data_IF_126171940238
#
_entry.id   IF_126171940238
#
_cell.length_a   1.000
_cell.length_b   1.000
_cell.length_c   1.000
_cell.angle_alpha   90.00
_cell.angle_beta   90.00
_cell.angle_gamma   90.00
#
_symmetry.space_group_name_H-M   'P 1'
#
loop_
_entity.id
_entity.type
_entity.pdbx_description
1 polymer ?
#
# COMPACT_ATOMS: atom_id res chain seq x y z
N UNK A 1 10.05 16.18 13.09
CA UNK A 1 8.82 16.26 13.04
C UNK A 1 7.97 17.36 12.64
N UNK A 2 7.24 17.13 11.69
CA UNK A 2 6.58 18.77 11.04
C UNK A 2 5.62 19.64 11.78
N UNK A 3 4.54 18.77 11.85
CA UNK A 3 3.74 19.32 13.00
C UNK A 3 3.30 18.13 13.72
N UNK A 4 2.07 19.33 15.01
CA UNK A 4 2.05 18.10 16.45
C UNK A 4 1.17 16.79 16.00
N UNK A 5 1.55 15.81 16.67
CA UNK A 5 0.83 14.62 16.14
C UNK A 5 -0.08 14.50 17.03
N UNK A 6 -0.39 14.85 18.37
CA UNK A 6 -1.54 14.42 19.49
C UNK A 6 -2.88 15.28 18.85
N UNK A 7 -2.19 16.73 18.79
CA UNK A 7 -3.09 17.83 18.10
C UNK A 7 -3.98 17.24 16.69
N UNK A 8 -3.25 16.79 16.03
CA UNK A 8 -4.04 16.31 14.70
C UNK A 8 -4.64 15.12 14.71
N UNK A 9 -4.07 13.83 15.17
CA UNK A 9 -4.65 12.77 15.20
C UNK A 9 -5.79 12.65 16.16
N UNK A 10 -5.68 13.29 17.42
CA UNK A 10 -6.82 13.19 18.48
C UNK A 10 -7.64 14.35 18.10
N UNK A 11 -7.02 15.58 17.66
CA UNK A 11 -7.69 16.63 17.76
C UNK A 11 -8.56 17.23 16.46
N UNK A 12 -7.98 16.60 15.10
CA UNK A 12 -8.15 17.11 14.07
C UNK A 12 -7.55 18.93 14.00
N UNK A 13 -6.37 19.40 14.48
CA UNK A 13 -5.75 20.13 14.82
C UNK A 13 -4.81 20.22 14.32
N UNK A 14 -4.33 20.91 12.87
CA UNK A 14 -3.10 20.97 12.29
C UNK A 14 -2.53 22.03 13.18
N UNK A 15 -1.74 22.03 13.81
CA UNK A 15 0.13 22.71 14.36
C UNK A 15 1.03 22.24 13.85
N UNK A 16 1.87 23.79 12.74
CA UNK A 16 2.75 23.04 12.40
C UNK A 16 4.15 23.46 13.79
N UNK A 17 5.27 22.58 13.69
CA UNK A 17 6.13 22.54 15.00
C UNK A 17 7.12 23.95 14.22
N UNK A 18 7.47 24.14 13.24
CA UNK A 18 8.10 25.08 12.78
C UNK A 18 7.70 26.20 12.64
N UNK A 19 7.39 27.83 12.57
CA UNK A 19 7.20 29.23 12.48
C UNK A 19 7.54 29.41 10.99
N UNK A 20 8.58 29.11 10.54
CA UNK A 20 9.08 29.55 8.95
C UNK A 20 9.15 28.86 7.70
N UNK A 21 7.57 28.45 7.51
CA UNK A 21 7.49 27.51 6.42
C UNK A 21 7.42 28.68 4.94
N UNK A 22 8.27 28.72 3.81
CA UNK A 22 8.24 28.78 2.60
C UNK A 22 6.34 28.84 2.20
N UNK A 23 5.19 29.40 1.84
CA UNK A 23 4.41 29.49 1.05
C UNK A 23 4.72 28.81 -0.42
N UNK A 24 3.84 27.48 -0.81
CA UNK A 24 4.01 26.73 -2.12
C UNK A 24 3.76 25.50 -2.13
N UNK A 25 4.68 24.78 -2.79
CA UNK A 25 3.86 22.93 -3.17
C UNK A 25 5.39 22.52 -2.24
N UNK A 26 4.97 21.53 -1.68
CA UNK A 26 5.42 20.35 -0.59
C UNK A 26 4.79 18.84 -1.07
N UNK A 27 5.81 17.99 -0.61
CA UNK A 27 5.76 16.82 -0.47
C UNK A 27 6.12 16.16 1.13
N UNK A 28 4.64 15.49 1.24
CA UNK A 28 4.63 14.78 2.65
C UNK A 28 5.67 13.25 2.70
N UNK A 29 6.12 13.81 3.62
CA UNK A 29 6.97 12.04 4.06
C UNK A 29 6.82 11.79 5.72
N UNK A 30 5.67 11.00 6.16
CA UNK A 30 5.37 10.84 6.96
C UNK A 30 4.36 9.16 7.73
N UNK A 31 3.39 10.26 8.43
CA UNK A 31 2.56 8.81 9.02
C UNK A 31 1.53 8.44 7.76
N UNK A 32 0.90 7.62 7.81
CA UNK A 32 -0.18 6.91 7.25
C UNK A 32 -1.73 7.47 8.00
N UNK A 33 -2.50 8.12 6.95
CA UNK A 33 -3.40 8.95 7.85
C UNK A 33 -4.81 7.96 6.75
N UNK A 34 -5.65 7.59 7.55
CA UNK A 34 -7.28 7.93 6.98
C UNK A 34 -7.24 8.65 5.62
N UNK A 35 -8.32 8.00 4.49
CA UNK A 35 -8.51 9.47 3.74
C UNK A 35 -8.92 10.69 4.14
N UNK A 36 -9.80 10.67 4.90
CA UNK A 36 -10.35 11.57 5.87
C UNK A 36 -9.91 12.26 6.55
N UNK A 37 -8.81 11.55 7.36
CA UNK A 37 -7.67 12.26 7.87
C UNK A 37 -6.48 13.51 6.62
N UNK A 38 -6.19 12.89 6.11
CA UNK A 38 -5.20 13.09 4.94
C UNK A 38 -6.32 14.10 4.35
N UNK A 39 -7.17 14.32 3.54
CA UNK A 39 -8.33 15.03 3.36
C UNK A 39 -7.99 16.44 4.45
N UNK A 40 -8.91 16.37 5.38
CA UNK A 40 -8.10 17.32 6.41
C UNK A 40 -7.14 18.11 6.64
N UNK A 41 -5.86 17.24 6.96
CA UNK A 41 -4.08 17.79 6.73
C UNK A 41 -3.89 18.78 5.27
N UNK A 42 -4.37 17.78 4.09
CA UNK A 42 -4.11 18.97 3.19
C UNK A 42 -4.96 19.76 3.05
N UNK A 43 -6.49 20.37 3.59
CA UNK A 43 -6.84 21.63 3.50
C UNK A 43 -6.40 22.28 4.54
N UNK A 44 -6.23 21.65 6.23
CA UNK A 44 -5.47 22.61 6.51
C UNK A 44 -4.06 23.29 6.12
N UNK A 45 -3.29 22.39 5.68
CA UNK A 45 -2.13 23.17 5.12
C UNK A 45 -2.56 24.10 4.05
N UNK A 46 -2.87 23.90 3.08
CA UNK A 46 -3.37 25.10 2.04
C UNK A 46 -3.93 26.44 2.59
N UNK A 47 -4.99 25.75 3.80
CA UNK A 47 -5.99 27.46 3.68
C UNK A 47 -5.26 27.67 5.29
N UNK A 48 -4.17 27.46 6.00
CA UNK A 48 -3.67 27.70 7.29
C UNK A 48 -1.93 28.37 6.79
N UNK A 49 -1.83 27.62 5.96
CA UNK A 49 -0.17 27.91 5.92
C UNK A 49 0.20 28.24 4.46
N UNK A 50 -0.78 27.90 3.41
CA UNK A 50 -0.51 28.24 2.07
C UNK A 50 0.30 27.08 1.72
N UNK A 51 0.27 26.20 2.02
CA UNK A 51 1.18 24.98 1.31
C UNK A 51 0.43 24.18 0.83
N UNK A 52 0.73 24.00 -0.41
CA UNK A 52 -0.23 22.75 -1.69
C UNK A 52 0.78 21.62 -1.69
N UNK A 53 0.24 20.38 -0.95
CA UNK A 53 0.91 19.01 -1.45
C UNK A 53 0.97 18.86 -3.31
N UNK A 54 1.63 17.96 -3.38
CA UNK A 54 1.85 17.39 -4.85
C UNK A 54 1.07 16.20 -4.87
N UNK A 55 0.24 15.92 -3.99
CA UNK A 55 -0.38 14.56 -4.06
C UNK A 55 -1.90 15.12 -3.49
N UNK A 56 -3.19 14.99 -4.13
CA UNK A 56 -4.02 15.81 -3.72
C UNK A 56 -4.88 14.93 -2.72
N UNK A 57 -5.73 15.01 -2.24
CA UNK A 57 -6.10 13.79 -1.13
C UNK A 57 -7.09 12.38 -1.74
N UNK A 58 -7.72 13.12 -3.46
CA UNK A 58 -8.25 12.09 -4.07
C UNK A 58 -7.06 10.93 -4.53
N UNK A 59 -5.84 11.76 -5.17
CA UNK A 59 -4.81 10.53 -5.43
C UNK A 59 -4.19 9.99 -4.20
N UNK A 60 -4.17 10.70 -3.18
CA UNK A 60 -3.83 9.90 -2.10
C UNK A 60 -5.03 8.74 -1.66
N UNK A 61 -6.17 8.66 -1.31
CA UNK A 61 -7.37 7.53 -1.25
C UNK A 61 -7.01 6.85 -2.43
N UNK A 62 -6.80 7.19 -3.50
CA UNK A 62 -6.60 6.08 -4.85
C UNK A 62 -5.36 5.04 -4.69
N UNK A 63 -4.50 5.78 -4.15
CA UNK A 63 -2.75 4.71 -3.92
C UNK A 63 -3.08 4.38 -2.19
N UNK A 64 -3.50 4.97 -1.71
CA UNK A 64 -3.79 4.37 -0.24
C UNK A 64 -4.66 3.17 0.11
N UNK A 65 -6.30 3.22 -0.59
CA UNK A 65 -6.10 1.91 -0.25
C UNK A 65 -6.36 1.24 -2.13
N UNK A 66 -6.01 -0.07 -1.71
CA UNK A 66 -5.53 -0.66 -2.87
C UNK A 66 -6.60 -1.22 -3.67
N UNK A 67 -7.97 -1.22 -3.49
CA UNK A 67 -8.69 -1.06 -4.26
C UNK A 67 -9.04 -0.45 -5.19
N UNK A 68 -8.92 0.95 -5.21
CA UNK A 68 -9.25 1.85 -5.86
C UNK A 68 -8.10 1.71 -6.83
N UNK A 69 -6.64 1.09 -6.79
CA UNK A 69 -5.65 1.38 -8.42
C UNK A 69 -5.08 0.17 -8.56
N UNK A 70 -5.97 -0.96 -8.02
CA UNK A 70 -6.38 -2.05 -9.08
C UNK A 70 -6.55 -2.18 -10.15
N UNK A 71 -8.03 -1.35 -10.50
CA UNK A 71 -8.10 -1.39 -12.25
C UNK A 71 -6.90 -1.12 -13.09
N UNK A 72 -5.90 -0.48 -12.48
CA UNK A 72 -4.84 -0.05 -13.21
C UNK A 72 -4.00 -1.08 -13.25
N UNK A 73 -3.83 -2.12 -12.06
CA UNK A 73 -2.67 -3.23 -12.25
C UNK A 73 -3.36 -4.89 -12.53
N UNK A 74 -4.32 -4.77 -13.26
CA UNK A 74 -5.58 -5.87 -13.59
C UNK A 74 -4.58 -6.83 -14.40
N UNK A 75 -4.08 -6.55 -15.20
CA UNK A 75 -2.55 -7.29 -16.01
C UNK A 75 -1.61 -7.90 -15.82
N UNK A 76 -1.06 -7.60 -14.56
CA UNK A 76 0.14 -7.41 -13.72
C UNK A 76 -0.29 -8.27 -12.34
N UNK A 77 -1.20 -8.37 -11.82
CA UNK A 77 -1.85 -8.61 -10.03
C UNK A 77 -2.51 -9.68 -9.59
N UNK A 78 -2.34 -10.50 -8.91
CA UNK A 78 -3.63 -11.21 -8.44
C UNK A 78 -4.84 -10.73 -8.68
N UNK A 79 -5.86 -11.89 -8.88
CA UNK A 79 -7.64 -11.77 -9.17
C UNK A 79 -7.43 -11.22 -7.55
N UNK A 80 -8.77 -10.17 -7.53
CA UNK A 80 -9.04 -9.64 -6.17
C UNK A 80 -10.01 -9.42 -6.21
N UNK A 81 -11.17 -9.58 -5.37
CA UNK A 81 -12.82 -9.22 -4.92
C UNK A 81 -13.27 -8.50 -3.53
N UNK A 82 -13.43 -7.51 -3.15
CA UNK A 82 -13.81 -6.47 -2.77
C UNK A 82 -15.46 -6.54 -2.12
N UNK A 83 -15.52 -6.38 -0.71
CA UNK A 83 -16.93 -6.53 -0.09
C UNK A 83 -16.96 -5.31 0.67
N UNK A 84 -17.41 -4.31 0.49
CA UNK A 84 -17.49 -3.58 1.28
C UNK A 84 -18.14 -3.68 2.46
N UNK A 85 -17.84 -2.84 3.75
CA UNK A 85 -17.84 -3.26 5.31
C UNK A 85 -19.51 -3.60 5.39
N UNK A 86 -20.06 -4.52 6.36
CA UNK A 86 -21.39 -5.31 6.41
C UNK A 86 -21.70 -5.79 5.40
N UNK A 87 -21.19 -5.72 4.28
CA UNK A 87 -21.09 -6.98 3.17
C UNK A 87 -20.84 -8.25 3.41
N UNK A 88 -21.42 -9.06 2.92
CA UNK A 88 -21.46 -10.53 3.23
C UNK A 88 -20.22 -10.92 2.40
N UNK A 89 -19.56 -11.63 2.93
CA UNK A 89 -18.56 -12.15 1.89
C UNK A 89 -18.91 -13.95 1.92
N UNK A 90 -18.79 -14.42 0.37
CA UNK A 90 -19.86 -15.36 -0.01
C UNK A 90 -18.61 -16.29 -0.71
N UNK A 91 -18.50 -17.46 0.27
CA UNK A 91 -17.54 -18.49 -0.21
C UNK A 91 -17.76 -18.79 -1.52
N UNK A 92 -19.20 -18.80 -2.09
CA UNK A 92 -19.13 -19.40 -3.30
C UNK A 92 -18.54 -18.38 -4.65
N UNK A 93 -18.79 -17.10 -4.34
CA UNK A 93 -18.52 -16.12 -5.07
C UNK A 93 -16.51 -15.95 -5.07
N UNK A 94 -15.90 -16.06 -3.90
CA UNK A 94 -14.58 -16.65 -3.97
C UNK A 94 -13.90 -17.56 -5.02
N UNK A 95 -14.64 -18.99 -4.66
CA UNK A 95 -14.71 -20.37 -5.22
C UNK A 95 -14.91 -19.90 -6.62
N UNK A 96 -15.42 -19.51 -7.64
CA UNK A 96 -16.02 -19.11 -9.22
C UNK A 96 -15.13 -17.92 -9.38
N UNK A 97 -13.81 -17.78 -8.69
CA UNK A 97 -12.67 -16.54 -9.03
C UNK A 97 -11.39 -17.35 -8.72
N UNK A 98 -11.28 -17.71 -8.16
CA UNK A 98 -9.97 -18.70 -7.19
C UNK A 98 -9.99 -19.68 -6.23
N UNK A 99 -8.54 -20.72 -6.39
CA UNK A 99 -8.81 -21.51 -5.72
C UNK A 99 -8.15 -21.74 -4.08
N UNK A 100 -6.86 -20.90 -4.19
CA UNK A 100 -6.85 -20.36 -2.88
C UNK A 100 -6.35 -19.12 -2.92
N UNK A 101 -6.69 -18.26 -1.75
CA UNK A 101 -6.54 -16.57 -1.26
C UNK A 101 -5.90 -16.47 0.10
N UNK A 102 -6.34 -15.66 0.45
CA UNK A 102 -5.90 -14.37 1.73
C UNK A 102 -7.23 -13.25 1.95
N UNK A 103 -6.79 -13.01 3.00
CA UNK A 103 -8.15 -12.05 3.21
C UNK A 103 -6.95 -10.79 3.51
N UNK A 104 -7.66 -9.51 3.46
CA UNK A 104 -6.97 -8.01 4.13
C UNK A 104 -8.23 -7.30 3.98
N UNK A 105 -8.17 -6.26 4.69
CA UNK A 105 -8.67 -5.01 4.72
C UNK A 105 -7.99 -4.08 2.90
N UNK A 106 -8.64 -3.00 2.84
CA UNK A 106 -7.91 -2.34 2.07
C UNK A 106 -6.67 -1.62 1.67
N UNK A 107 -6.05 -1.60 2.55
CA UNK A 107 -4.49 -1.53 3.06
C UNK A 107 -3.89 -2.57 3.69
N UNK A 108 -4.09 -3.09 4.51
CA UNK A 108 -3.31 -4.17 5.24
C UNK A 108 -3.72 -5.66 5.49
N UNK A 109 -2.96 -6.62 5.44
CA UNK A 109 -3.01 -7.90 5.90
C UNK A 109 -2.68 -8.15 7.49
N UNK A 110 -3.56 -8.95 7.89
CA UNK A 110 -3.53 -9.15 9.32
C UNK A 110 -2.37 -10.53 9.49
N UNK A 111 -0.81 -10.00 9.04
CA UNK A 111 0.64 -10.77 8.97
C UNK A 111 1.00 -11.13 10.81
N UNK A 112 1.17 -12.26 10.73
CA UNK A 112 1.46 -13.13 11.86
C UNK A 112 0.33 -12.76 13.45
N UNK A 113 -0.87 -13.21 12.95
CA UNK A 113 -1.72 -13.66 13.40
C UNK A 113 -2.34 -15.13 13.40
N UNK A 114 -3.25 -15.52 14.09
CA UNK A 114 -3.83 -17.03 14.20
C UNK A 114 -4.28 -17.42 12.63
N UNK A 115 -5.08 -16.26 11.97
CA UNK A 115 -5.17 -15.93 10.78
C UNK A 115 -4.19 -16.76 9.85
N UNK A 116 -4.96 -18.09 8.57
CA UNK A 116 -4.17 -18.31 7.85
C UNK A 116 -3.75 -17.96 6.75
N UNK A 117 -2.54 -17.29 6.16
CA UNK A 117 -1.96 -16.66 5.27
C UNK A 117 -2.17 -17.43 4.07
N UNK A 118 -2.68 -18.20 3.98
CA UNK A 118 -2.49 -19.20 2.69
C UNK A 118 -4.70 -19.76 2.99
N UNK A 119 -5.55 -20.12 2.62
CA UNK A 119 -6.91 -20.12 2.79
C UNK A 119 -7.41 -20.86 1.44
N UNK A 120 -7.63 -22.23 1.57
CA UNK A 120 -8.67 -23.27 0.19
C UNK A 120 -10.31 -22.24 0.09
N UNK A 121 -10.37 -22.53 -0.95
CA UNK A 121 -11.76 -22.13 -1.50
C UNK A 121 -12.68 -23.47 -1.18
N UNK A 122 -12.07 -24.43 -0.77
CA UNK A 122 -12.83 -25.49 -0.22
C UNK A 122 -13.50 -25.45 0.92
N UNK A 123 -12.97 -24.81 1.80
CA UNK A 123 -13.37 -23.89 2.95
C UNK A 123 -14.72 -24.15 3.08
N UNK A 124 -15.74 -24.59 4.04
CA UNK A 124 -17.30 -24.14 4.49
C UNK A 124 -16.91 -22.53 4.50
N UNK A 125 -18.76 -21.88 4.28
CA UNK A 125 -18.92 -20.94 4.43
C UNK A 125 -19.00 -20.26 6.53
N UNK A 126 -19.14 -21.69 7.04
CA UNK A 126 -19.06 -21.67 8.21
C UNK A 126 -17.43 -20.68 8.75
N UNK A 127 -16.45 -21.59 8.25
CA UNK A 127 -15.24 -21.73 8.33
C UNK A 127 -14.80 -19.79 8.29
N UNK A 128 -15.02 -19.75 6.51
CA UNK A 128 -15.11 -18.49 5.95
C UNK A 128 -15.09 -16.87 7.55
N UNK A 129 -16.54 -17.41 8.22
CA UNK A 129 -16.85 -16.45 8.95
C UNK A 129 -16.45 -16.71 10.28
N UNK A 130 -15.45 -17.63 10.38
CA UNK A 130 -14.98 -17.69 11.85
C UNK A 130 -13.58 -16.94 11.14
N UNK A 131 -13.08 -17.41 10.22
CA UNK A 131 -11.77 -16.44 10.02
C UNK A 131 -12.13 -15.17 9.75
N UNK A 132 -13.02 -14.40 9.07
CA UNK A 132 -13.37 -12.79 9.00
C UNK A 132 -13.79 -12.62 11.06
N UNK A 133 -14.27 -13.54 11.30
CA UNK A 133 -14.31 -12.76 12.99
C UNK A 133 -12.87 -12.61 13.06
N UNK A 134 -12.12 -13.46 13.19
CA UNK A 134 -10.40 -13.08 14.02
C UNK A 134 -10.20 -12.42 12.44
N UNK A 135 -10.21 -12.03 11.58
CA UNK A 135 -9.67 -10.78 11.18
C UNK A 135 -10.04 -9.64 11.65
N UNK A 136 -11.40 -9.61 11.84
CA UNK A 136 -11.92 -7.88 12.55
C UNK A 136 -11.25 -7.96 13.83
N UNK A 137 -11.34 -8.80 14.53
CA UNK A 137 -10.42 -8.52 16.00
C UNK A 137 -9.43 -9.03 16.22
N UNK A 138 -8.54 -8.76 14.86
CA UNK A 138 -7.08 -8.58 14.89
C UNK A 138 -7.18 -6.82 14.61
N UNK A 139 -8.40 -6.59 13.43
CA UNK A 139 -8.09 -5.33 12.63
C UNK A 139 -8.39 -4.06 13.63
N UNK A 140 -9.40 -4.78 14.30
CA UNK A 140 -10.30 -3.94 15.49
C UNK A 140 -10.24 -2.10 14.56
N UNK A 141 -9.97 -1.23 15.67
CA UNK A 141 -10.01 0.15 14.80
C UNK A 141 -8.99 0.21 13.99
N UNK A 142 -8.44 -0.55 13.33
CA UNK A 142 -7.11 -0.11 12.00
C UNK A 142 -7.82 -0.51 11.24
N UNK A 143 -8.78 -1.04 11.09
CA UNK A 143 -9.39 -1.78 9.66
C UNK A 143 -10.15 -0.18 8.72
N UNK A 144 -9.06 -0.71 7.78
CA UNK A 144 -9.69 0.38 6.80
C UNK A 144 -10.39 0.07 5.27
N UNK A 145 -11.54 0.56 4.89
CA UNK A 145 -12.34 0.35 3.78
C UNK A 145 -13.58 -0.71 4.21
N UNK A 146 -12.97 -1.97 3.46
CA UNK A 146 -14.02 -3.76 3.70
C UNK A 146 -12.70 -4.48 3.63
N UNK A 147 -13.38 -5.71 3.10
CA UNK A 147 -12.92 -6.72 3.08
C UNK A 147 -12.41 -7.54 1.42
N UNK A 148 -10.92 -7.42 1.39
CA UNK A 148 -10.43 -7.75 0.12
C UNK A 148 -9.81 -9.36 0.36
N UNK A 149 -10.77 -9.97 -0.32
CA UNK A 149 -10.14 -11.63 -0.85
C UNK A 149 -9.20 -11.37 -2.04
N UNK A 150 -7.81 -11.61 -1.59
CA UNK A 150 -7.15 -11.43 -2.93
C UNK A 150 -6.93 -13.30 -3.37
N UNK A 151 -6.16 -13.60 -4.47
CA UNK A 151 -5.45 -14.45 -4.61
C UNK A 151 -4.48 -14.90 -4.22
N UNK A 152 -4.08 -16.12 -3.82
CA UNK A 152 -2.84 -16.73 -3.10
C UNK A 152 -1.47 -17.30 -4.13
N UNK A 153 -0.88 -16.19 -4.48
CA UNK A 153 -0.07 -16.89 -5.38
C UNK A 153 1.84 -17.13 -4.88
N UNK A 154 2.10 -18.27 -5.25
CA UNK A 154 3.26 -18.41 -4.26
C UNK A 154 4.69 -17.70 -5.15
N UNK A 155 5.06 -16.65 -4.07
CA UNK A 155 6.85 -16.06 -4.09
C UNK A 155 7.63 -17.11 -3.97
N UNK A 156 8.28 -16.84 -5.02
CA UNK A 156 9.39 -16.82 -4.57
C UNK A 156 10.56 -16.62 -3.73
N UNK A 157 10.95 -17.59 -2.55
CA UNK A 157 11.28 -17.54 -1.37
C UNK A 157 13.33 -17.84 -1.49
N UNK A 158 13.96 -16.76 -1.34
CA UNK A 158 15.07 -16.91 -1.16
C UNK A 158 15.92 -16.75 0.65
N UNK A 159 16.51 -17.69 1.36
CA UNK A 159 17.18 -17.52 2.30
C UNK A 159 15.31 -16.99 3.31
N UNK A 160 14.39 -17.80 3.00
CA UNK A 160 13.52 -17.33 4.16
C UNK A 160 12.52 -16.39 3.49
N UNK A 161 13.30 -15.02 2.91
CA UNK A 161 12.51 -14.08 2.38
C UNK A 161 11.94 -13.81 0.85
N UNK A 162 10.73 -13.21 1.06
CA UNK A 162 10.52 -13.03 -0.63
C UNK A 162 11.16 -12.79 -1.19
N UNK A 163 11.26 -13.02 -2.85
CA UNK A 163 12.18 -12.32 -3.66
C UNK A 163 11.17 -10.79 -4.17
N UNK A 164 10.98 -9.25 -3.19
CA UNK A 164 10.42 -8.93 -3.48
C UNK A 164 10.89 -7.55 -3.55
N UNK A 165 10.54 -6.46 -4.59
CA UNK A 165 11.21 -5.21 -4.42
C UNK A 165 10.52 -4.10 -5.03
N UNK A 166 10.33 -2.98 -4.11
CA UNK A 166 9.38 -2.09 -4.19
C UNK A 166 10.39 -1.18 -5.09
N UNK A 167 9.45 -0.37 -6.12
CA UNK A 167 10.00 0.85 -6.91
C UNK A 167 8.88 1.96 -6.55
N UNK A 168 9.69 3.08 -6.76
CA UNK A 168 9.27 4.53 -6.47
C UNK A 168 9.04 4.98 -7.38
N UNK A 169 7.78 6.09 -8.16
CA UNK A 169 7.58 6.37 -9.06
C UNK A 169 7.28 8.01 -8.61
N UNK A 170 8.15 8.80 -9.02
CA UNK A 170 7.95 10.49 -8.85
C UNK A 170 7.54 10.59 -10.36
N UNK A 171 6.84 12.21 -10.39
CA UNK A 171 6.61 12.79 -12.19
C UNK A 171 6.55 11.83 -13.37
N UNK A 172 6.26 10.56 -13.03
CA UNK A 172 6.30 9.92 -14.50
C UNK A 172 7.08 9.01 -14.61
N UNK A 173 7.99 8.74 -13.58
CA UNK A 173 9.84 8.43 -13.77
C UNK A 173 10.16 7.62 -12.39
N UNK A 174 10.46 5.98 -12.49
CA UNK A 174 11.03 5.44 -11.84
C UNK A 174 12.76 6.38 -11.37
N UNK A 175 12.55 6.53 -9.72
CA UNK A 175 13.71 6.94 -9.43
C UNK A 175 14.35 6.31 -8.59
N UNK A 176 14.04 5.11 -8.12
CA UNK A 176 14.40 4.52 -6.59
C UNK A 176 13.83 3.19 -7.14
N UNK A 177 14.43 2.05 -6.68
CA UNK A 177 14.67 0.46 -6.97
C UNK A 177 15.25 -0.26 -5.70
N UNK A 178 14.57 -1.09 -4.66
CA UNK A 178 15.44 -1.27 -3.46
C UNK A 178 14.57 -2.50 -3.35
N UNK A 179 15.33 -3.93 -2.93
CA UNK A 179 14.36 -5.21 -2.28
C UNK A 179 13.41 -4.22 -0.94
N UNK A 180 11.95 -4.76 -0.87
CA UNK A 180 11.31 -4.72 -0.03
C UNK A 180 11.92 -5.32 1.60
N UNK A 181 12.34 -6.15 1.70
CA UNK A 181 13.09 -6.69 2.78
C UNK A 181 14.34 -7.19 1.92
N UNK A 182 15.69 -7.08 2.83
CA UNK A 182 17.00 -6.87 2.47
C UNK A 182 17.32 -8.40 2.31
N UNK A 183 18.00 -8.80 1.13
CA UNK A 183 19.09 -10.32 0.99
C UNK A 183 20.14 -9.82 0.87
N UNK A 184 20.65 -11.23 1.69
CA UNK A 184 22.13 -11.50 2.04
C UNK A 184 22.84 -12.03 0.83
N UNK A 185 21.71 -12.43 -0.19
CA UNK A 185 22.35 -12.63 -1.80
C UNK A 185 21.89 -12.14 -2.99
N UNK A 186 22.36 -12.47 -4.21
CA UNK A 186 22.05 -11.56 -5.64
C UNK A 186 20.85 -12.31 -5.73
N UNK A 187 19.32 -11.46 -5.50
CA UNK A 187 18.30 -11.39 -5.86
C UNK A 187 17.98 -11.21 -7.47
N UNK A 188 17.01 -11.73 -8.49
CA UNK A 188 16.97 -11.07 -9.90
C UNK A 188 16.25 -10.12 -9.24
N UNK A 189 16.46 -8.98 -10.22
CA UNK A 189 15.37 -7.81 -10.37
C UNK A 189 14.35 -7.93 -11.10
N UNK A 190 12.88 -6.92 -10.65
CA UNK A 190 11.70 -7.03 -11.95
C UNK A 190 12.06 -6.70 -13.23
N UNK A 191 11.63 -7.42 -14.18
CA UNK A 191 11.56 -6.99 -15.41
C UNK A 191 11.97 -5.32 -15.58
N UNK A 192 12.67 -4.88 -16.60
CA UNK A 192 12.68 -3.50 -17.09
C UNK A 192 11.43 -3.22 -17.51
N UNK A 193 10.89 -3.50 -18.12
CA UNK A 193 9.82 -3.63 -19.36
C UNK A 193 8.33 -3.77 -18.40
N UNK A 194 8.06 -4.30 -17.28
CA UNK A 194 7.07 -4.52 -16.22
C UNK A 194 7.33 -3.19 -15.62
N UNK A 195 8.72 -3.07 -15.23
CA UNK A 195 8.75 -1.80 -14.09
C UNK A 195 8.34 -0.84 -14.83
N UNK A 196 8.36 -0.27 -16.13
CA UNK A 196 8.72 0.76 -17.14
C UNK A 196 6.81 1.33 -17.73
N UNK A 197 6.23 -0.10 -17.52
CA UNK A 197 4.91 -0.21 -17.73
C UNK A 197 3.90 0.95 -16.92
N UNK A 198 4.40 0.70 -15.56
CA UNK A 198 3.53 1.23 -14.56
C UNK A 198 4.14 2.69 -14.13
N UNK A 199 4.82 3.65 -14.89
CA UNK A 199 5.47 4.87 -14.76
C UNK A 199 4.36 5.80 -14.79
N UNK A 200 3.09 5.66 -15.52
CA UNK A 200 2.57 7.05 -15.96
C UNK A 200 1.09 6.61 -14.94
N UNK A 201 0.68 5.86 -13.48
CA UNK A 201 0.01 5.65 -12.56
C UNK A 201 -0.70 7.49 -12.48
N UNK A 202 -2.25 7.35 -11.92
CA UNK A 202 -2.49 8.89 -11.72
C UNK A 202 -2.00 9.41 -10.40
N UNK A 203 -1.10 9.60 -10.16
CA UNK A 203 -0.40 9.96 -8.70
C UNK A 203 1.35 10.72 -9.36
N UNK A 204 1.43 12.04 -8.66
CA UNK A 204 2.65 12.64 -8.84
C UNK A 204 3.88 11.55 -8.00
N UNK A 205 3.25 11.19 -7.19
CA UNK A 205 4.60 10.37 -6.35
C UNK A 205 3.99 9.07 -5.38
N UNK A 206 4.12 8.03 -6.03
CA UNK A 206 3.70 6.41 -5.59
C UNK A 206 4.65 5.32 -5.52
N UNK A 207 4.38 4.07 -5.03
CA UNK A 207 5.21 2.73 -5.26
C UNK A 207 4.62 1.75 -5.95
N UNK A 208 5.08 1.56 -6.41
CA UNK A 208 4.80 -0.40 -6.48
C UNK A 208 5.85 -1.55 -6.39
N UNK A 209 4.99 -2.22 -5.91
CA UNK A 209 5.73 -3.48 -5.22
C UNK A 209 5.53 -4.79 -5.98
N UNK A 210 6.93 -5.48 -6.38
CA UNK A 210 6.78 -6.33 -7.52
C UNK A 210 7.11 -7.67 -7.21
N UNK A 211 6.99 -8.93 -7.00
CA UNK A 211 7.90 -10.13 -6.75
C UNK A 211 7.71 -11.17 -7.56
N UNK A 212 9.12 -12.11 -7.68
CA UNK A 212 9.27 -12.91 -8.28
C UNK A 212 8.23 -14.34 -7.78
N UNK A 213 7.23 -14.82 -8.65
CA UNK A 213 6.75 -16.30 -8.46
C UNK A 213 7.34 -17.35 -8.62
N UNK A 214 7.35 -18.64 -7.72
CA UNK A 214 7.98 -19.41 -7.86
C UNK A 214 8.39 -20.20 -9.32
N UNK A 215 7.68 -20.00 -10.44
CA UNK A 215 8.15 -20.31 -11.63
C UNK A 215 9.46 -19.26 -12.48
N UNK A 216 9.39 -18.22 -11.74
CA UNK A 216 10.02 -16.92 -12.53
C UNK A 216 9.49 -16.13 -13.08
N UNK A 217 8.37 -16.30 -13.65
CA UNK A 217 7.85 -14.90 -13.29
C UNK A 217 7.59 -13.67 -12.72
N UNK A 218 7.09 -12.67 -13.24
CA UNK A 218 7.14 -11.91 -11.90
C UNK A 218 5.80 -10.57 -12.22
N UNK A 219 5.58 -10.61 -10.82
CA UNK A 219 3.45 -9.74 -10.70
C UNK A 219 3.80 -8.71 -9.79
N UNK A 220 3.27 -7.90 -10.15
CA UNK A 220 2.36 -6.89 -8.91
C UNK A 220 1.78 -6.96 -8.04
N UNK A 221 2.36 -7.06 -6.65
CA UNK A 221 1.64 -7.51 -6.11
C UNK A 221 0.89 -6.52 -4.33
N UNK A 222 1.65 -4.90 -5.13
CA UNK A 222 1.12 -3.96 -4.24
C UNK A 222 1.15 -2.48 -4.75
N UNK A 223 0.68 -1.62 -4.74
CA UNK A 223 0.82 -0.53 -4.82
C UNK A 223 0.29 0.44 -3.82
N UNK A 224 1.10 1.95 -3.78
CA UNK A 224 0.98 2.24 -2.41
C UNK A 224 1.30 3.67 -2.71
N UNK A 225 0.51 4.20 -1.60
CA UNK A 225 1.54 6.20 -1.64
C UNK A 225 2.38 6.28 -1.29
N UNK A 226 3.17 7.31 -2.33
CA UNK A 226 5.15 7.64 -2.05
C UNK A 226 4.96 8.30 -0.69
N UNK A 227 4.14 8.88 -0.46
CA UNK A 227 4.04 9.97 0.97
C UNK A 227 4.14 9.01 2.17
N UNK A 228 3.80 7.75 2.49
CA UNK A 228 3.97 7.10 3.86
C UNK A 228 4.63 5.76 3.28
N UNK A 229 4.66 5.05 2.21
CA UNK A 229 5.98 3.88 1.94
C UNK A 229 6.82 3.91 2.26
N UNK A 230 7.05 3.10 3.03
CA UNK A 230 8.60 2.97 3.60
C UNK A 230 10.05 2.76 3.19
N UNK A 231 10.87 3.12 3.31
CA UNK A 231 12.16 2.79 2.86
C UNK A 231 12.75 1.22 3.20
N UNK A 232 13.23 0.42 2.85
CA UNK A 232 14.45 -0.33 3.39
C UNK A 232 15.38 -0.18 3.79
N UNK A 233 15.59 -1.15 5.17
CA UNK A 233 16.73 -0.77 6.30
C UNK A 233 17.94 -0.53 6.01
N UNK A 234 18.56 -1.04 4.26
CA UNK A 234 19.45 -0.37 3.60
C UNK A 234 19.61 0.57 2.39
N UNK A 235 18.46 1.66 2.77
CA UNK A 235 18.47 2.38 1.58
C UNK A 235 19.29 3.78 2.31
N UNK A 236 19.68 4.44 1.59
CA UNK A 236 20.15 5.82 1.92
C UNK A 236 19.21 7.17 2.00
N UNK A 237 18.66 7.77 3.18
CA UNK A 237 17.83 8.44 3.19
C UNK A 237 17.62 9.20 2.79
N UNK A 238 18.80 10.19 2.48
CA UNK A 238 19.67 11.67 1.96
C UNK A 238 19.43 11.10 0.95
N UNK A 239 20.30 10.14 0.22
CA UNK A 239 20.10 9.99 -1.29
C UNK A 239 18.63 9.91 -2.08
N UNK A 240 17.76 8.90 -0.90
CA UNK A 240 16.62 9.16 -1.85
C UNK A 240 15.67 10.18 -1.60
N UNK A 241 15.52 11.06 -0.62
CA UNK A 241 15.34 12.59 -0.56
C UNK A 241 16.09 13.72 -1.60
N UNK A 242 17.16 13.48 -2.24
CA UNK A 242 17.72 14.30 -2.93
C UNK A 242 17.70 13.85 -4.40
N UNK A 243 16.80 12.32 -4.43
CA UNK A 243 16.41 11.88 -6.14
C UNK A 243 15.45 12.55 -6.22
N UNK A 244 14.36 12.83 -4.96
CA UNK A 244 13.00 12.55 -4.76
C UNK A 244 12.70 14.77 -5.46
N UNK A 245 13.61 14.95 -4.42
CA UNK A 245 13.54 16.17 -5.13
C UNK A 245 14.04 16.97 -6.65
N UNK A 246 14.50 16.37 -7.58
CA UNK A 246 15.29 16.58 -8.41
C UNK A 246 14.40 16.64 -9.94
#
# INVERSE_FOLDING_TARGET
MIFNYEKFFEENRLILNQVNFTPGSAIYRGWMMTPKQYQSFYSQLRDKYQIELLTSSEQYEQFHLFPNIYPELIEDTPKMLTFPLGTRVDIEKIRSQMSVFMIKDYVKSAKGTELPSRISSAISQQQLDEYLEIFYRYRGDLLTGGICIKEYVELKTLNGRHNEYRVFYANGKMFCIAESEANDEFTTQPPRELVEKYQHLPSPFYTVDYAELADGSWIVIEAGDGQVSGLSDHQDRAAFMSSLCN
#
